data_IF_048550467348
#
_entry.id   IF_048550467348
#
_cell.length_a   1.000
_cell.length_b   1.000
_cell.length_c   1.000
_cell.angle_alpha   90.00
_cell.angle_beta   90.00
_cell.angle_gamma   90.00
#
_symmetry.space_group_name_H-M   'P 1'
#
loop_
_entity.id
_entity.type
_entity.pdbx_description
1 polymer ?
#
# COMPACT_ATOMS: atom_id res chain seq x y z
N UNK A 1 -77.01 -12.18 -0.53
CA UNK A 1 -75.72 -12.80 -0.35
C UNK A 1 -74.39 -12.10 -0.24
N UNK A 2 -74.05 -11.26 0.46
CA UNK A 2 -72.68 -10.58 -0.23
C UNK A 2 -72.09 -9.17 1.06
N UNK A 3 -72.85 -8.99 1.52
CA UNK A 3 -72.72 -7.76 2.55
C UNK A 3 -71.77 -7.73 3.71
N UNK A 4 -71.96 -8.94 3.98
CA UNK A 4 -71.17 -9.61 5.67
C UNK A 4 -69.85 -9.84 5.57
N UNK A 5 -69.17 -9.89 4.34
CA UNK A 5 -67.88 -10.94 3.81
C UNK A 5 -67.36 -9.18 3.67
N UNK A 6 -67.73 -8.35 3.11
CA UNK A 6 -66.92 -6.79 2.83
C UNK A 6 -67.10 -6.20 4.41
N UNK A 7 -67.72 -6.15 5.10
CA UNK A 7 -67.82 -5.77 6.53
C UNK A 7 -66.63 -6.07 7.20
N UNK A 8 -66.72 -7.41 7.16
CA UNK A 8 -65.36 -8.59 7.68
C UNK A 8 -64.25 -8.09 7.54
N UNK A 9 -64.24 -7.88 6.25
CA UNK A 9 -62.35 -7.77 5.64
C UNK A 9 -62.34 -5.75 5.85
N UNK A 10 -62.80 -5.38 5.89
CA UNK A 10 -62.83 -3.76 6.01
C UNK A 10 -62.37 -3.65 7.76
N UNK A 11 -62.93 -4.61 8.69
CA UNK A 11 -62.86 -4.46 9.93
C UNK A 11 -61.56 -5.06 10.21
N UNK A 12 -61.02 -6.32 9.26
CA UNK A 12 -59.99 -6.40 9.77
C UNK A 12 -58.74 -5.71 9.42
N UNK A 13 -59.07 -5.20 8.34
CA UNK A 13 -58.00 -3.78 7.89
C UNK A 13 -57.51 -3.06 9.35
N UNK A 14 -58.48 -2.48 9.80
CA UNK A 14 -58.55 -1.91 11.06
C UNK A 14 -57.80 -2.45 12.25
N UNK A 15 -57.66 -3.11 12.21
CA UNK A 15 -57.25 -4.37 13.45
C UNK A 15 -55.54 -4.88 13.20
N UNK A 16 -55.17 -4.38 12.19
CA UNK A 16 -53.61 -4.88 11.41
C UNK A 16 -53.41 -3.52 11.46
N UNK A 17 -51.99 -3.07 12.58
CA UNK A 17 -51.59 -1.49 11.94
C UNK A 17 -50.19 -1.71 11.95
N UNK A 18 -50.21 -1.11 10.65
CA UNK A 18 -48.95 -0.92 9.90
C UNK A 18 -48.35 0.13 10.03
N UNK A 19 -46.95 0.02 10.87
CA UNK A 19 -45.94 1.47 10.97
C UNK A 19 -44.87 1.26 9.84
N UNK A 20 -44.51 2.86 9.19
CA UNK A 20 -42.62 2.44 8.71
C UNK A 20 -42.16 3.52 9.54
N UNK A 21 -40.73 3.30 9.53
CA UNK A 21 -40.11 3.89 10.07
C UNK A 21 -40.02 5.48 9.21
N UNK A 22 -39.49 6.41 9.62
CA UNK A 22 -39.32 7.97 9.14
C UNK A 22 -38.48 7.44 7.47
N UNK A 23 -37.21 6.96 8.30
CA UNK A 23 -36.44 6.78 6.84
C UNK A 23 -36.65 5.55 6.26
N UNK A 24 -37.66 5.22 6.07
CA UNK A 24 -38.42 3.93 5.33
C UNK A 24 -37.49 2.41 5.64
N UNK A 25 -36.59 2.41 6.18
CA UNK A 25 -36.05 0.98 6.13
C UNK A 25 -36.67 -0.18 7.29
N UNK A 26 -37.10 0.42 8.09
CA UNK A 26 -38.06 -0.51 8.48
C UNK A 26 -39.68 -0.82 8.93
N UNK A 27 -40.50 -1.68 8.61
CA UNK A 27 -41.72 -1.86 8.66
C UNK A 27 -41.76 -2.74 10.11
N UNK A 28 -43.10 -2.22 10.69
CA UNK A 28 -43.80 -2.76 11.66
C UNK A 28 -45.02 -3.07 11.81
N UNK A 29 -45.73 -4.04 12.43
CA UNK A 29 -46.89 -4.50 12.43
C UNK A 29 -47.30 -4.40 13.90
N UNK A 30 -48.41 -4.18 14.03
CA UNK A 30 -49.78 -4.77 15.43
C UNK A 30 -50.45 -5.13 15.00
N UNK A 31 -51.05 -6.45 15.77
CA UNK A 31 -52.27 -7.29 15.83
C UNK A 31 -53.31 -6.60 16.79
N UNK A 32 -53.98 -6.54 16.60
CA UNK A 32 -54.88 -6.27 17.91
C UNK A 32 -55.17 -7.44 18.08
N UNK A 33 -55.49 -7.86 19.83
CA UNK A 33 -56.10 -8.93 20.08
C UNK A 33 -57.44 -8.84 19.59
N UNK A 34 -57.63 -9.86 18.41
CA UNK A 34 -59.18 -9.96 18.22
C UNK A 34 -60.53 -10.71 18.85
N UNK A 35 -59.76 -11.04 19.92
CA UNK A 35 -61.30 -12.07 20.78
C UNK A 35 -61.23 -13.57 20.26
N UNK A 36 -62.17 -14.02 20.95
CA UNK A 36 -62.58 -15.25 20.23
C UNK A 36 -62.87 -15.49 18.76
N UNK A 37 -63.42 -14.83 17.79
CA UNK A 37 -64.02 -14.78 16.90
C UNK A 37 -63.24 -14.94 15.53
N UNK A 38 -62.08 -14.00 15.31
CA UNK A 38 -61.37 -13.61 14.62
C UNK A 38 -59.93 -14.07 14.52
N UNK A 39 -59.47 -14.84 13.54
CA UNK A 39 -58.21 -15.63 13.54
C UNK A 39 -57.28 -14.35 11.89
N UNK A 40 -56.01 -13.78 12.70
CA UNK A 40 -55.92 -13.36 11.08
C UNK A 40 -54.76 -14.41 10.33
N UNK A 41 -55.16 -14.32 9.59
CA UNK A 41 -54.00 -15.17 8.30
C UNK A 41 -52.89 -14.46 7.54
N UNK A 42 -52.33 -14.92 6.99
CA UNK A 42 -50.64 -14.62 6.39
C UNK A 42 -51.47 -13.51 5.36
N UNK A 43 -52.05 -14.31 4.26
CA UNK A 43 -52.70 -13.30 3.65
C UNK A 43 -52.96 -12.01 3.81
N UNK A 44 -53.69 -11.73 4.82
CA UNK A 44 -54.54 -10.47 5.91
C UNK A 44 -53.10 -9.97 6.54
N UNK A 45 -52.34 -9.92 6.45
CA UNK A 45 -51.03 -9.49 7.34
C UNK A 45 -50.52 -8.91 5.72
N UNK A 46 -50.33 -9.67 4.83
CA UNK A 46 -49.61 -9.54 3.34
C UNK A 46 -50.22 -8.12 2.55
N UNK A 47 -51.43 -8.26 2.72
CA UNK A 47 -52.79 -7.46 2.24
C UNK A 47 -51.96 -5.94 2.75
N UNK A 48 -52.30 -6.11 4.54
CA UNK A 48 -52.05 -4.52 5.03
C UNK A 48 -50.65 -4.52 4.80
N UNK A 49 -49.61 -4.79 4.73
CA UNK A 49 -48.17 -4.24 4.37
C UNK A 49 -48.69 -4.16 2.90
N UNK A 50 -48.84 -4.58 2.11
CA UNK A 50 -49.20 -3.92 0.49
C UNK A 50 -49.84 -2.64 0.83
N UNK A 51 -50.96 -2.61 1.49
CA UNK A 51 -51.48 -1.34 1.14
C UNK A 51 -51.05 -0.32 2.09
N UNK A 52 -50.15 -0.53 2.75
CA UNK A 52 -49.30 0.36 3.56
C UNK A 52 -48.32 1.18 2.93
N UNK A 53 -47.95 0.37 1.31
CA UNK A 53 -46.72 0.34 0.27
C UNK A 53 -45.36 0.18 0.77
N UNK A 54 -45.47 -1.37 1.56
CA UNK A 54 -44.64 -2.00 1.67
C UNK A 54 -44.51 -3.40 0.96
N UNK A 55 -43.03 -3.20 -0.12
CA UNK A 55 -42.76 -3.96 -1.07
C UNK A 55 -41.67 -4.78 -1.38
N UNK A 56 -40.60 -4.57 -0.33
CA UNK A 56 -39.46 -5.30 -0.35
C UNK A 56 -39.20 -5.63 1.08
N UNK A 57 -38.03 -6.75 1.15
CA UNK A 57 -37.09 -7.31 2.64
C UNK A 57 -38.15 -7.55 3.65
N UNK A 58 -39.51 -8.04 3.49
CA UNK A 58 -40.57 -9.01 4.12
C UNK A 58 -39.61 -10.27 4.50
N UNK A 59 -40.18 -9.97 5.60
CA UNK A 59 -39.94 -11.60 6.15
C UNK A 59 -40.83 -12.13 6.57
N UNK A 60 -41.08 -12.98 5.57
CA UNK A 60 -42.12 -14.22 5.62
C UNK A 60 -41.82 -15.15 6.84
N UNK A 61 -40.95 -15.75 7.25
CA UNK A 61 -40.86 -16.85 8.46
C UNK A 61 -41.06 -15.84 9.89
N UNK A 62 -40.95 -14.57 10.09
CA UNK A 62 -41.41 -14.04 11.44
C UNK A 62 -42.38 -13.50 11.59
N UNK A 63 -43.56 -13.40 10.52
CA UNK A 63 -44.89 -12.91 9.72
C UNK A 63 -45.31 -14.45 10.42
N UNK A 64 -45.57 -15.22 9.80
CA UNK A 64 -45.76 -17.16 10.39
C UNK A 64 -45.66 -17.10 12.04
N UNK A 65 -44.09 -17.21 12.40
CA UNK A 65 -44.07 -17.41 13.93
C UNK A 65 -45.04 -15.93 14.71
N UNK A 66 -44.82 -15.44 14.47
CA UNK A 66 -46.15 -13.83 14.92
C UNK A 66 -47.39 -14.57 15.29
N UNK A 67 -47.95 -15.16 14.02
CA UNK A 67 -49.62 -15.38 13.97
C UNK A 67 -49.13 -16.51 14.96
N UNK A 68 -48.17 -17.64 14.36
CA UNK A 68 -48.87 -19.07 15.54
C UNK A 68 -48.22 -19.10 17.11
N UNK A 69 -47.56 -17.52 17.32
CA UNK A 69 -47.44 -17.54 18.51
C UNK A 69 -48.22 -16.81 19.16
N UNK A 70 -48.96 -16.13 18.63
CA UNK A 70 -50.39 -15.06 18.65
C UNK A 70 -49.66 -13.61 19.76
N UNK A 71 -49.04 -13.37 19.29
CA UNK A 71 -48.16 -12.02 19.32
C UNK A 71 -48.83 -10.97 19.15
N UNK A 72 -49.97 -10.81 19.77
CA UNK A 72 -50.99 -9.56 19.78
C UNK A 72 -50.36 -8.38 20.44
N UNK A 73 -50.98 -6.73 20.21
CA UNK A 73 -50.70 -5.87 20.82
C UNK A 73 -49.34 -5.45 21.21
N UNK A 74 -48.28 -6.18 20.12
CA UNK A 74 -46.63 -5.58 20.45
C UNK A 74 -46.40 -5.15 18.86
N UNK A 75 -45.58 -4.36 18.85
CA UNK A 75 -44.76 -3.88 17.47
C UNK A 75 -43.96 -5.25 17.31
N UNK A 76 -43.63 -5.53 16.05
CA UNK A 76 -43.18 -6.77 15.87
C UNK A 76 -42.45 -6.35 14.26
N UNK A 77 -41.41 -6.35 13.65
CA UNK A 77 -40.33 -5.82 12.74
C UNK A 77 -40.70 -7.02 11.57
N UNK A 78 -41.41 -6.64 10.82
CA UNK A 78 -41.78 -7.32 9.84
C UNK A 78 -40.95 -7.16 8.32
N UNK A 79 -40.74 -6.25 8.00
CA UNK A 79 -39.97 -6.02 7.13
C UNK A 79 -38.53 -5.05 7.43
N UNK A 80 -37.04 -5.26 6.35
CA UNK A 80 -36.42 -4.48 6.57
C UNK A 80 -35.48 -3.80 5.26
N UNK A 81 -35.39 -3.10 5.25
CA UNK A 81 -34.47 -2.36 4.26
C UNK A 81 -32.89 -2.98 4.01
N UNK A 82 -32.37 -2.64 3.01
CA UNK A 82 -30.93 -3.05 2.79
C UNK A 82 -29.88 -1.67 2.63
N UNK A 83 -29.25 -1.70 3.44
CA UNK A 83 -28.47 -0.20 3.44
C UNK A 83 -27.80 -0.54 2.38
N UNK A 84 -27.71 0.97 1.98
CA UNK A 84 -26.47 1.26 0.98
C UNK A 84 -24.79 0.95 1.77
N UNK A 85 -24.31 0.23 0.65
CA UNK A 85 -22.57 0.37 1.52
C UNK A 85 -21.82 1.27 0.14
N UNK A 86 -21.38 2.48 0.28
CA UNK A 86 -20.66 3.41 -0.44
C UNK A 86 -19.43 2.26 -1.17
N UNK A 87 -19.26 2.82 -2.36
CA UNK A 87 -17.66 2.28 -2.80
C UNK A 87 -16.22 3.02 -2.31
N UNK A 88 -15.47 2.33 -2.09
CA UNK A 88 -14.20 2.41 -1.40
C UNK A 88 -13.41 2.90 -2.43
N UNK A 89 -12.74 3.96 -2.22
CA UNK A 89 -11.85 5.07 -2.77
C UNK A 89 -10.71 4.43 -3.36
N UNK A 90 -9.85 4.74 -4.95
CA UNK A 90 -9.11 4.14 -5.53
C UNK A 90 -7.71 4.03 -4.69
N UNK A 91 -6.90 3.25 -4.28
CA UNK A 91 -5.37 2.89 -3.59
C UNK A 91 -4.55 2.57 -3.93
N UNK A 92 -2.74 2.94 -3.62
CA UNK A 92 -1.89 2.13 -3.93
C UNK A 92 -1.51 1.54 -3.24
N UNK A 93 -1.43 0.09 -3.74
CA UNK A 93 -0.11 -0.71 -2.40
C UNK A 93 1.04 -0.34 -2.69
N UNK A 94 2.24 -0.18 -1.58
CA UNK A 94 3.31 -0.11 -2.00
C UNK A 94 3.79 -1.76 -1.42
N UNK A 95 5.01 -1.64 -2.26
CA UNK A 95 6.19 -2.97 -2.09
C UNK A 95 7.44 -2.49 -1.31
N UNK A 96 7.55 -1.13 -1.09
CA UNK A 96 8.81 -0.96 -0.35
C UNK A 96 8.55 0.04 1.15
N UNK A 97 9.46 0.35 1.97
CA UNK A 97 9.23 1.01 2.85
C UNK A 97 9.27 2.49 2.93
N UNK A 98 8.21 2.73 2.64
CA UNK A 98 8.37 4.49 2.98
C UNK A 98 8.81 5.41 3.87
N UNK A 99 8.66 4.47 5.14
CA UNK A 99 9.43 5.50 6.67
C UNK A 99 10.60 4.71 6.41
N UNK A 100 11.82 5.43 5.79
CA UNK A 100 12.80 5.58 6.12
C UNK A 100 13.21 6.73 7.24
N UNK A 101 13.50 5.93 8.24
CA UNK A 101 14.21 6.84 9.45
C UNK A 101 15.62 6.86 9.34
N UNK A 102 16.04 8.02 9.72
CA UNK A 102 17.46 8.10 10.15
C UNK A 102 17.68 7.65 11.46
N UNK A 103 17.06 6.37 11.70
CA UNK A 103 16.59 6.04 13.37
C UNK A 103 18.01 4.72 12.90
N UNK A 104 19.05 4.66 13.93
CA UNK A 104 20.85 3.61 14.09
C UNK A 104 19.74 2.26 13.86
N UNK A 105 19.90 0.98 13.51
CA UNK A 105 19.87 -0.14 13.27
C UNK A 105 20.34 -0.52 15.14
N UNK A 106 18.90 -1.32 15.30
CA UNK A 106 19.65 -2.09 16.81
C UNK A 106 19.59 -3.90 16.43
N UNK A 107 20.50 -4.33 16.39
CA UNK A 107 21.05 -5.38 16.44
C UNK A 107 20.51 -6.09 17.43
N UNK A 108 19.90 -7.63 17.26
CA UNK A 108 19.38 -8.14 18.15
C UNK A 108 19.93 -8.39 19.46
N UNK A 109 21.49 -8.17 19.42
CA UNK A 109 21.92 -8.07 20.99
C UNK A 109 21.92 -6.88 21.82
N UNK A 110 21.08 -5.59 21.27
CA UNK A 110 21.11 -4.74 21.85
C UNK A 110 21.92 -3.52 21.33
N UNK A 111 22.95 -3.91 20.75
CA UNK A 111 23.10 -2.63 19.94
C UNK A 111 23.41 -2.17 18.84
N UNK A 112 23.76 -1.05 18.80
CA UNK A 112 23.37 0.42 17.92
C UNK A 112 24.44 0.33 16.73
N UNK A 113 24.43 -0.09 15.66
CA UNK A 113 24.46 0.26 14.65
C UNK A 113 24.52 1.60 14.11
N UNK A 114 25.39 2.29 14.50
CA UNK A 114 25.51 3.45 13.95
C UNK A 114 26.77 3.88 12.29
N UNK A 115 27.04 2.73 12.14
CA UNK A 115 27.58 2.77 10.77
C UNK A 115 26.81 2.43 9.75
N UNK A 116 25.65 1.72 9.81
CA UNK A 116 24.81 1.24 8.57
C UNK A 116 23.40 1.88 8.92
N UNK A 117 23.41 3.11 9.02
CA UNK A 117 22.35 3.80 8.46
C UNK A 117 21.57 3.49 7.09
N UNK A 118 20.22 3.33 7.38
CA UNK A 118 19.20 3.15 6.15
C UNK A 118 18.75 4.48 5.65
N UNK A 119 19.74 5.07 4.99
CA UNK A 119 18.92 6.36 4.30
C UNK A 119 18.34 6.19 3.22
N UNK A 120 17.88 4.89 2.74
CA UNK A 120 16.82 5.04 1.31
C UNK A 120 16.63 3.63 1.42
N UNK A 121 15.66 3.27 0.70
CA UNK A 121 15.09 2.02 0.54
C UNK A 121 15.33 1.85 -1.26
N UNK A 122 16.34 0.61 -1.05
CA UNK A 122 17.11 0.65 -2.52
C UNK A 122 16.16 -0.84 -3.31
N UNK A 123 16.54 -1.17 -4.16
CA UNK A 123 15.27 -2.05 -4.95
C UNK A 123 16.29 -2.41 -6.30
N UNK A 124 15.76 -3.24 -7.02
CA UNK A 124 16.37 -4.26 -7.65
C UNK A 124 15.68 -4.07 -9.31
N UNK A 125 15.84 -3.81 -10.63
CA UNK A 125 15.57 -4.42 -11.61
C UNK A 125 14.46 -5.41 -11.78
N UNK A 126 13.39 -4.74 -11.95
CA UNK A 126 12.10 -5.80 -12.29
C UNK A 126 10.89 -5.65 -10.69
N UNK A 127 11.91 -5.09 -9.69
CA UNK A 127 10.68 -5.24 -8.69
C UNK A 127 9.69 -4.72 -8.75
N UNK A 128 8.51 -5.22 -7.82
CA UNK A 128 7.16 -4.79 -7.95
C UNK A 128 7.27 -3.41 -6.89
N UNK A 129 7.35 -2.35 -7.14
CA UNK A 129 7.01 -0.98 -6.63
C UNK A 129 6.02 -0.54 -6.06
N UNK A 130 4.48 -0.76 -6.94
CA UNK A 130 3.58 -0.50 -6.47
C UNK A 130 2.20 -1.14 -7.07
N UNK A 131 1.07 -1.03 -6.69
CA UNK A 131 0.04 -1.60 -7.22
C UNK A 131 -1.22 -0.85 -7.17
N UNK A 132 -1.91 -0.48 -7.97
CA UNK A 132 -3.13 0.50 -8.13
C UNK A 132 -4.73 -0.07 -8.26
N UNK A 133 -4.87 0.08 -6.73
CA UNK A 133 -5.81 -0.95 -7.00
C UNK A 133 -7.26 -0.37 -7.15
N UNK A 134 -8.50 -0.29 -8.20
CA UNK A 134 -9.25 0.45 -8.70
C UNK A 134 -10.10 0.58 -7.34
N UNK A 135 -11.18 1.91 -8.06
CA UNK A 135 -12.15 2.25 -6.99
C UNK A 135 -13.19 1.13 -7.15
N UNK A 136 -14.18 1.13 -5.81
CA UNK A 136 -15.30 0.48 -6.23
C UNK A 136 -16.80 1.10 -6.30
N UNK A 137 -17.96 0.41 -7.53
CA UNK A 137 -18.73 0.77 -7.52
C UNK A 137 -20.03 1.05 -5.99
N UNK A 138 -19.51 0.16 -5.14
CA UNK A 138 -20.32 0.38 -3.85
C UNK A 138 -21.68 -0.60 -4.41
N UNK A 139 -22.27 -1.41 -3.11
CA UNK A 139 -23.74 -2.13 -3.14
C UNK A 139 -25.19 -0.92 -3.13
N UNK A 140 -25.42 -1.41 -4.51
CA UNK A 140 -27.05 -1.20 -3.71
C UNK A 140 -27.77 -1.14 -2.63
N UNK A 141 -28.56 -0.61 -1.70
CA UNK A 141 -29.69 -0.93 -1.21
C UNK A 141 -30.90 -0.33 -1.78
N UNK A 142 -32.11 -0.95 -0.88
CA UNK A 142 -33.54 -0.91 -1.00
C UNK A 142 -34.22 -0.22 0.43
N UNK A 143 -34.77 0.51 -0.10
CA UNK A 143 -35.96 0.83 1.13
C UNK A 143 -36.99 -0.17 1.29
N UNK A 144 -38.40 -0.17 2.27
CA UNK A 144 -39.01 -1.30 2.35
C UNK A 144 -40.29 -1.00 1.49
N UNK A 145 -40.59 0.12 1.05
CA UNK A 145 -41.12 1.24 -0.50
C UNK A 145 -40.96 0.37 -1.40
N UNK A 146 -39.49 -0.33 -1.75
CA UNK A 146 -38.95 -0.72 -3.15
C UNK A 146 -38.32 0.34 -3.38
N UNK A 147 -37.74 1.68 -2.78
CA UNK A 147 -37.03 2.98 -3.44
C UNK A 147 -36.09 2.34 -3.33
N UNK A 148 -34.80 2.53 -4.80
CA UNK A 148 -33.51 2.04 -5.27
C UNK A 148 -32.66 3.00 -3.96
N UNK A 149 -31.61 2.43 -3.20
CA UNK A 149 -30.63 3.53 -2.54
C UNK A 149 -29.35 3.22 -3.25
N UNK A 150 -29.03 4.14 -3.96
CA UNK A 150 -27.47 4.43 -4.70
C UNK A 150 -26.58 4.82 -3.90
N UNK A 151 -25.56 3.73 -3.71
CA UNK A 151 -24.26 4.72 -3.67
C UNK A 151 -23.44 5.09 -3.86
N UNK A 152 -22.57 6.01 -3.12
CA UNK A 152 -21.58 7.04 -3.52
C UNK A 152 -20.57 6.33 -4.33
N UNK A 153 -19.75 5.76 -5.60
CA UNK A 153 -18.96 5.69 -6.18
C UNK A 153 -17.48 5.95 -5.53
N UNK A 154 -16.59 4.95 -5.18
CA UNK A 154 -15.28 5.25 -5.06
C UNK A 154 -14.79 6.34 -6.11
N UNK A 155 -13.89 6.86 -5.64
CA UNK A 155 -13.09 8.07 -6.79
C UNK A 155 -11.57 7.38 -7.25
N UNK A 156 -11.71 7.33 -8.30
CA UNK A 156 -10.46 7.08 -8.71
C UNK A 156 -9.42 8.13 -8.07
N UNK A 157 -7.92 6.97 -8.30
CA UNK A 157 -6.75 8.22 -7.77
C UNK A 157 -5.77 8.77 -8.73
N UNK A 158 -4.93 9.42 -8.80
CA UNK A 158 -4.10 9.95 -9.67
C UNK A 158 -2.85 9.05 -10.00
N UNK A 159 -3.03 8.96 -11.19
CA UNK A 159 -1.72 7.94 -11.89
C UNK A 159 -0.38 8.10 -10.87
N UNK A 160 0.58 7.23 -10.86
CA UNK A 160 2.09 7.80 -10.51
C UNK A 160 2.67 8.62 -11.61
N UNK A 161 3.55 9.22 -11.19
CA UNK A 161 4.33 9.80 -12.48
C UNK A 161 6.10 9.83 -11.84
N UNK A 162 6.81 10.16 -12.25
CA UNK A 162 7.95 10.24 -12.51
C UNK A 162 9.24 9.20 -13.29
N UNK A 163 10.21 8.76 -12.74
CA UNK A 163 10.70 8.36 -13.80
C UNK A 163 11.75 6.75 -13.02
N UNK A 164 12.54 5.89 -14.02
CA UNK A 164 12.95 4.27 -13.45
C UNK A 164 12.38 3.84 -13.04
N UNK A 165 10.37 3.70 -13.33
CA UNK A 165 10.13 2.46 -13.59
C UNK A 165 9.27 2.29 -14.84
N UNK A 166 8.82 0.84 -15.18
CA UNK A 166 7.93 0.69 -15.87
C UNK A 166 6.64 0.52 -15.38
N UNK A 167 5.60 0.18 -16.08
CA UNK A 167 3.80 0.20 -15.97
C UNK A 167 3.41 -1.17 -16.75
N UNK A 168 2.94 -2.30 -15.78
CA UNK A 168 2.05 -3.05 -16.56
C UNK A 168 1.31 -2.98 -17.78
N UNK A 169 1.06 -3.79 -19.03
CA UNK A 169 0.27 -3.32 -19.71
C UNK A 169 -1.26 -3.30 -19.46
N UNK A 170 -1.98 -3.60 -18.58
CA UNK A 170 -2.96 -3.20 -17.56
C UNK A 170 -3.11 -1.76 -16.70
N UNK A 171 -2.10 -1.08 -17.21
CA UNK A 171 -1.37 -0.06 -16.56
C UNK A 171 -2.03 0.29 -14.43
N UNK A 172 -1.81 -0.75 -13.89
CA UNK A 172 -2.12 -1.40 -12.95
C UNK A 172 -0.81 -1.67 -11.99
N UNK A 173 0.42 -2.50 -12.26
CA UNK A 173 1.02 -2.56 -11.61
C UNK A 173 2.62 -1.54 -12.33
N UNK A 174 3.64 -1.40 -11.45
CA UNK A 174 4.61 -0.14 -11.19
C UNK A 174 6.06 -1.06 -10.85
N UNK A 175 6.82 -1.29 -11.73
CA UNK A 175 8.26 -2.26 -11.51
C UNK A 175 9.30 -1.42 -11.81
N UNK A 176 10.17 -1.35 -10.90
CA UNK A 176 11.44 -1.05 -11.49
C UNK A 176 11.94 -1.30 -12.55
N UNK A 177 12.34 -0.51 -13.51
CA UNK A 177 12.94 -0.52 -14.60
C UNK A 177 14.85 -0.28 -14.60
N UNK A 178 15.34 -0.71 -13.68
CA UNK A 178 17.04 -0.33 -12.86
C UNK A 178 17.21 -0.45 -11.25
N UNK A 179 18.05 -1.02 -11.09
CA UNK A 179 18.56 -1.27 -9.69
C UNK A 179 18.68 0.70 -9.25
N UNK A 180 18.41 0.99 -7.79
CA UNK A 180 18.48 1.53 -7.19
C UNK A 180 17.81 2.26 -6.09
N UNK A 181 17.83 3.17 -5.48
CA UNK A 181 17.01 4.21 -4.78
C UNK A 181 15.72 4.21 -4.84
N UNK A 182 14.51 4.08 -4.07
CA UNK A 182 12.86 4.44 -4.55
C UNK A 182 13.21 5.94 -4.00
N UNK A 183 12.66 7.15 -4.46
CA UNK A 183 11.89 8.12 -3.70
C UNK A 183 10.33 8.16 -4.26
N UNK A 184 9.81 8.37 -3.05
CA UNK A 184 7.55 8.55 -3.11
C UNK A 184 7.81 9.52 -2.31
N UNK A 185 7.42 10.77 -2.63
CA UNK A 185 6.54 11.52 -2.42
C UNK A 185 4.80 12.07 -2.68
N UNK A 186 3.77 11.85 -2.24
CA UNK A 186 2.27 11.97 -2.83
C UNK A 186 1.93 11.35 -3.98
N UNK A 187 2.72 11.39 -5.67
CA UNK A 187 2.29 11.03 -6.76
C UNK A 187 3.89 10.59 -7.27
N UNK A 188 4.18 11.16 -6.43
CA UNK A 188 5.31 11.23 -7.51
C UNK A 188 6.52 9.92 -7.32
N UNK A 189 6.78 9.08 -8.10
CA UNK A 189 7.44 7.78 -7.68
C UNK A 189 8.89 7.82 -8.12
N UNK A 190 9.71 7.99 -7.79
CA UNK A 190 11.06 7.44 -9.02
C UNK A 190 12.21 6.59 -8.16
N UNK A 191 13.07 6.21 -9.19
CA UNK A 191 14.00 4.98 -8.98
C UNK A 191 14.89 6.07 -9.31
N UNK A 192 15.92 6.20 -8.25
CA UNK A 192 17.18 6.27 -8.87
C UNK A 192 18.49 5.57 -8.98
N UNK A 193 19.38 5.05 -10.12
CA UNK A 193 20.23 4.62 -10.46
C UNK A 193 21.78 5.04 -9.89
N UNK A 194 21.49 6.61 -9.66
CA UNK A 194 23.04 6.68 -9.00
C UNK A 194 23.01 7.59 -7.39
N UNK A 195 23.78 7.16 -7.18
CA UNK A 195 23.50 7.73 -5.37
C UNK A 195 25.01 8.93 -5.52
N UNK A 196 23.89 10.31 -5.58
CA UNK A 196 25.10 11.55 -5.38
C UNK A 196 25.61 12.03 -3.81
N UNK A 197 26.63 11.57 -3.45
CA UNK A 197 26.99 12.34 -1.90
C UNK A 197 28.07 13.62 -2.08
N UNK A 198 27.17 14.59 -1.71
CA UNK A 198 27.83 15.81 -1.90
C UNK A 198 28.51 16.23 -0.22
N UNK A 199 29.87 16.16 -0.53
CA UNK A 199 31.35 16.78 0.42
C UNK A 199 31.43 15.08 1.05
N UNK A 200 32.15 15.12 2.08
CA UNK A 200 33.34 13.47 2.44
C UNK A 200 32.24 12.49 2.75
N UNK A 201 32.59 11.31 2.48
CA UNK A 201 32.15 9.80 3.62
C UNK A 201 33.06 9.80 4.53
N UNK A 202 32.66 10.12 5.60
CA UNK A 202 33.04 9.78 6.69
C UNK A 202 32.43 8.96 7.98
N UNK A 203 32.99 8.92 9.45
CA UNK A 203 32.36 8.29 10.24
C UNK A 203 30.89 8.81 11.06
N UNK A 204 30.25 10.00 10.70
CA UNK A 204 29.02 10.37 10.99
C UNK A 204 28.35 10.19 9.23
N UNK A 205 28.62 9.67 8.10
CA UNK A 205 27.60 8.89 6.89
C UNK A 205 27.95 7.88 7.03
N UNK A 206 28.69 6.47 7.66
CA UNK A 206 28.73 5.59 7.85
C UNK A 206 29.80 4.60 6.34
N UNK A 207 28.92 3.55 6.72
CA UNK A 207 29.27 2.48 5.09
C UNK A 207 28.07 2.81 3.98
N UNK A 208 28.63 3.36 3.13
CA UNK A 208 27.39 3.27 1.90
C UNK A 208 27.59 2.07 1.32
N UNK A 209 26.14 1.60 1.02
CA UNK A 209 25.55 0.64 0.32
C UNK A 209 24.75 0.79 -1.42
N UNK A 210 25.08 1.01 -2.27
CA UNK A 210 24.28 0.79 -3.23
C UNK A 210 23.65 0.27 -4.54
N UNK A 211 22.97 -0.25 -4.84
CA UNK A 211 22.70 -0.76 -6.27
C UNK A 211 22.20 -0.29 -7.11
N UNK A 212 23.14 0.34 -7.33
CA UNK A 212 24.00 1.81 -8.86
C UNK A 212 24.65 2.03 -8.74
N UNK A 213 25.25 3.20 -9.06
CA UNK A 213 26.66 3.65 -9.53
C UNK A 213 26.21 5.03 -7.84
N UNK A 214 27.33 5.26 -7.68
CA UNK A 214 27.86 5.75 -6.46
C UNK A 214 28.90 6.82 -7.24
N UNK A 215 28.60 8.34 -6.92
CA UNK A 215 29.61 9.53 -7.07
C UNK A 215 29.62 10.11 -5.78
N UNK A 216 30.71 10.46 -5.58
CA UNK A 216 31.21 11.32 -4.13
C UNK A 216 31.91 12.44 -4.30
N UNK A 217 31.35 13.80 -4.00
CA UNK A 217 31.92 14.63 -5.02
C UNK A 217 33.57 15.03 -3.77
N UNK A 218 33.25 14.37 -2.31
CA UNK A 218 34.17 14.67 -1.62
C UNK A 218 35.46 13.75 -1.54
N UNK A 219 36.19 13.52 -0.17
CA UNK A 219 37.03 12.67 0.22
C UNK A 219 35.86 11.44 0.97
N UNK A 220 36.51 9.99 0.94
CA UNK A 220 36.41 8.97 1.63
C UNK A 220 37.13 8.82 2.89
N UNK A 221 37.01 8.64 3.88
CA UNK A 221 37.86 9.05 5.17
C UNK A 221 37.88 7.48 5.71
N UNK A 222 38.86 7.29 6.35
CA UNK A 222 39.52 6.00 7.29
C UNK A 222 38.15 5.55 8.06
N UNK A 223 38.30 4.11 8.05
CA UNK A 223 37.07 3.22 8.61
C UNK A 223 36.20 3.31 8.21
N UNK A 224 35.26 3.58 6.96
CA UNK A 224 34.01 3.75 6.49
C UNK A 224 34.42 2.67 4.97
N UNK A 225 33.61 2.16 4.90
CA UNK A 225 33.37 1.26 3.29
C UNK A 225 32.12 1.95 2.82
N UNK A 226 32.52 2.10 0.90
CA UNK A 226 31.67 2.40 -0.22
C UNK A 226 31.62 1.16 -0.78
N UNK A 227 30.21 0.67 -1.22
CA UNK A 227 29.88 -0.53 -1.88
C UNK A 227 28.93 -0.18 -3.03
N UNK A 228 28.98 -0.21 -3.73
CA UNK A 228 28.38 -0.34 -5.18
C UNK A 228 28.05 -1.70 -6.24
N UNK A 229 26.46 -1.64 -6.54
CA UNK A 229 26.40 -2.90 -7.87
C UNK A 229 26.90 -2.33 -9.10
N UNK A 230 27.03 -0.56 -9.05
CA UNK A 230 27.16 0.23 -10.51
C UNK A 230 28.88 0.79 -10.01
N UNK A 231 29.08 1.79 -10.97
CA UNK A 231 30.50 1.65 -10.31
C UNK A 231 30.53 2.83 -9.20
N UNK A 232 32.02 3.14 -9.16
CA UNK A 232 32.05 4.34 -8.01
C UNK A 232 33.32 5.55 -8.28
N UNK A 233 32.86 6.60 -8.48
CA UNK A 233 33.79 7.89 -8.40
C UNK A 233 33.61 8.20 -7.27
N UNK A 234 35.08 8.79 -7.06
CA UNK A 234 35.57 9.62 -6.02
C UNK A 234 35.86 10.91 -6.42
N UNK A 235 35.30 11.93 -6.11
CA UNK A 235 36.07 13.47 -6.94
C UNK A 235 36.97 13.93 -5.59
N UNK A 236 37.02 13.48 -4.84
CA UNK A 236 38.07 13.57 -3.73
C UNK A 236 39.48 12.63 -3.41
N UNK A 237 39.58 12.83 -2.34
CA UNK A 237 40.78 11.66 -2.24
C UNK A 237 40.12 10.33 -1.28
N UNK A 238 40.70 8.97 -1.46
CA UNK A 238 40.18 8.11 -0.70
C UNK A 238 41.49 7.60 0.31
N UNK A 239 41.34 7.50 1.62
CA UNK A 239 42.21 7.81 2.58
C UNK A 239 41.85 6.22 3.54
N UNK A 240 42.92 5.05 3.90
CA UNK A 240 42.49 4.05 4.37
C UNK A 240 41.19 3.73 4.68
N UNK A 241 40.32 4.01 3.48
CA UNK A 241 39.15 3.32 3.16
C UNK A 241 38.72 1.99 2.44
N UNK A 242 37.63 1.11 2.44
CA UNK A 242 37.32 0.09 1.57
C UNK A 242 36.38 0.63 0.80
N UNK A 243 36.89 0.39 -0.81
CA UNK A 243 36.03 0.59 -2.25
C UNK A 243 35.91 -0.53 -2.72
N UNK A 244 34.49 -0.95 -3.17
CA UNK A 244 34.49 -1.93 -3.48
C UNK A 244 32.80 -1.49 -5.10
N UNK A 245 32.87 -1.72 -5.69
CA UNK A 245 32.24 -1.94 -7.10
C UNK A 245 32.26 -3.06 -8.32
N UNK A 246 30.67 -3.67 -8.30
CA UNK A 246 30.70 -4.43 -9.23
C UNK A 246 30.89 -4.18 -10.88
N UNK A 247 31.50 -2.64 -11.07
CA UNK A 247 31.98 -2.07 -12.05
C UNK A 247 33.16 -1.39 -12.11
N UNK A 248 33.45 -0.31 -12.90
CA UNK A 248 34.52 0.43 -12.95
C UNK A 248 34.67 1.32 -11.53
N UNK A 249 35.73 1.70 -10.90
CA UNK A 249 36.14 2.63 -9.96
C UNK A 249 37.14 4.08 -10.46
N UNK A 250 36.81 5.40 -10.32
CA UNK A 250 37.71 6.19 -10.58
C UNK A 250 37.62 7.27 -9.27
N UNK A 251 38.45 7.18 -8.81
CA UNK A 251 39.37 8.02 -8.11
C UNK A 251 40.24 9.38 -8.56
N UNK A 252 39.64 10.44 -8.53
CA UNK A 252 39.87 11.58 -9.40
C UNK A 252 41.37 11.96 -8.90
N UNK A 253 41.19 12.15 -8.00
CA UNK A 253 42.37 12.59 -6.68
C UNK A 253 43.41 11.59 -6.50
N UNK A 254 43.40 10.21 -6.37
CA UNK A 254 43.77 9.40 -5.77
C UNK A 254 43.37 8.46 -4.19
N UNK A 255 44.58 7.79 -3.68
CA UNK A 255 44.38 6.72 -2.78
C UNK A 255 46.12 6.60 -2.48
N UNK A 256 45.45 6.90 -0.83
CA UNK A 256 46.58 6.79 0.21
C UNK A 256 46.20 5.78 0.79
N UNK A 257 46.19 4.84 1.26
CA UNK A 257 45.55 2.86 2.09
C UNK A 257 45.77 2.81 3.50
N UNK A 258 47.16 3.80 3.91
CA UNK A 258 47.94 3.85 5.26
C UNK A 258 48.08 2.75 5.49
N UNK A 259 48.06 1.49 4.48
CA UNK A 259 48.44 0.01 4.84
C UNK A 259 47.23 -0.77 5.02
N UNK A 260 46.19 -0.25 5.21
CA UNK A 260 44.77 -0.94 5.69
C UNK A 260 43.15 -0.73 4.09
N UNK A 261 43.70 0.13 3.88
CA UNK A 261 42.59 0.14 2.24
C UNK A 261 43.06 -1.31 1.20
N UNK A 262 41.66 -1.16 0.67
CA UNK A 262 41.42 -2.48 -0.04
C UNK A 262 40.33 -1.56 -1.37
N UNK A 263 41.03 -1.43 -2.65
CA UNK A 263 39.65 -1.06 -3.79
C UNK A 263 39.39 -2.87 -4.46
N UNK A 264 38.26 -2.83 -4.72
CA UNK A 264 37.45 -3.45 -5.49
C UNK A 264 36.85 -3.24 -6.48
N UNK A 265 37.34 -4.01 -7.55
CA UNK A 265 36.44 -4.19 -8.71
C UNK A 265 36.09 -5.17 -9.81
N UNK A 266 34.99 -5.27 -10.66
CA UNK A 266 35.03 -5.86 -11.37
C UNK A 266 35.19 -5.45 -13.10
N UNK A 267 34.93 -4.42 -12.91
CA UNK A 267 35.67 -3.71 -13.83
C UNK A 267 37.11 -3.25 -13.94
N UNK A 268 37.44 -2.00 -13.85
CA UNK A 268 38.80 -1.18 -14.30
C UNK A 268 38.80 -0.28 -12.99
N UNK A 269 40.38 -0.21 -12.16
CA UNK A 269 40.77 0.69 -11.40
C UNK A 269 41.08 1.84 -12.21
N UNK A 270 40.54 3.14 -12.48
CA UNK A 270 41.44 4.64 -12.35
C UNK A 270 41.40 5.37 -11.33
N UNK A 271 43.30 5.67 -11.39
CA UNK A 271 43.16 6.72 -10.56
C UNK A 271 44.44 7.18 -10.56
N UNK A 272 44.41 8.57 -10.08
CA UNK A 272 45.75 9.85 -10.08
C UNK A 272 47.07 9.19 -9.71
N UNK A 273 46.84 8.85 -8.17
CA UNK A 273 48.10 7.99 -7.50
C UNK A 273 47.28 6.84 -6.89
N UNK A 274 48.02 5.86 -6.15
CA UNK A 274 48.09 4.80 -5.57
C UNK A 274 49.10 4.25 -4.85
N UNK A 275 48.87 4.23 -3.11
CA UNK A 275 49.81 4.55 -2.65
C UNK A 275 49.50 3.61 -0.99
N UNK A 276 50.13 2.57 -0.92
CA UNK A 276 50.58 1.81 0.83
C UNK A 276 48.73 1.24 0.66
N UNK A 277 48.23 0.59 -0.49
CA UNK A 277 46.82 -0.27 -0.48
C UNK A 277 47.37 -1.48 -1.61
N UNK A 278 45.98 -1.98 -1.52
CA UNK A 278 45.66 -3.09 -2.05
C UNK A 278 44.81 -2.95 -3.14
N UNK A 279 44.88 -3.56 -4.77
CA UNK A 279 44.18 -3.45 -5.61
C UNK A 279 43.62 -4.53 -6.17
N UNK A 280 42.50 -5.10 -6.22
CA UNK A 280 41.98 -6.27 -6.85
C UNK A 280 41.02 -5.88 -7.73
N UNK A 281 40.98 -6.20 -9.32
CA UNK A 281 39.94 -5.70 -10.31
C UNK A 281 39.73 -7.08 -11.55
N UNK A 282 39.08 -7.39 -11.67
CA UNK A 282 39.07 -7.79 -13.25
C UNK A 282 39.54 -7.41 -14.34
N UNK A 283 39.29 -6.28 -14.51
CA UNK A 283 39.88 -5.47 -15.81
C UNK A 283 41.17 -4.89 -15.67
N UNK A 284 41.65 -3.97 -15.94
CA UNK A 284 43.35 -2.69 -15.63
C UNK A 284 42.63 -2.40 -14.92
N UNK A 285 44.27 -1.42 -14.11
CA UNK A 285 44.59 -0.50 -13.37
C UNK A 285 45.33 0.45 -14.36
N UNK A 286 45.00 1.58 -14.43
CA UNK A 286 45.04 2.76 -14.62
C UNK A 286 45.62 4.32 -13.72
N UNK A 287 47.25 4.09 -13.82
CA UNK A 287 47.86 5.29 -12.71
C UNK A 287 48.41 6.23 -13.07
N UNK A 288 48.70 7.23 -12.61
CA UNK A 288 50.15 7.90 -12.94
C UNK A 288 51.51 7.14 -11.85
N UNK A 289 50.90 7.24 -10.97
CA UNK A 289 51.77 6.91 -9.88
C UNK A 289 51.55 5.89 -9.24
N UNK A 290 51.89 4.76 -8.77
CA UNK A 290 51.91 3.53 -7.66
C UNK A 290 53.15 3.27 -6.79
N UNK A 291 53.10 3.12 -6.07
CA UNK A 291 53.82 3.37 -4.83
C UNK A 291 53.57 2.44 -3.46
N UNK A 292 54.13 1.09 -3.28
CA UNK A 292 53.97 0.72 -2.34
C UNK A 292 52.65 -0.21 -2.21
N UNK A 293 51.86 -0.54 -3.39
CA UNK A 293 50.76 -1.42 -3.57
C UNK A 293 50.90 -2.70 -4.12
N UNK A 294 50.20 -3.84 -3.48
CA UNK A 294 49.84 -4.67 -3.96
C UNK A 294 48.42 -4.98 -4.67
N UNK A 295 48.99 -5.13 -6.30
CA UNK A 295 48.13 -5.40 -7.31
C UNK A 295 47.92 -6.10 -7.94
N UNK A 296 46.52 -7.28 -7.77
CA UNK A 296 46.37 -8.02 -9.00
C UNK A 296 44.86 -7.88 -9.74
N UNK A 297 45.14 -7.48 -11.13
CA UNK A 297 44.28 -7.30 -12.46
C UNK A 297 44.56 -8.44 -12.95
N UNK A 298 43.47 -8.79 -13.71
CA UNK A 298 43.14 -9.97 -14.53
C UNK A 298 43.13 -9.70 -16.28
N UNK A 299 43.10 -8.01 -16.41
CA UNK A 299 43.03 -7.57 -17.76
C UNK A 299 44.48 -7.03 -18.23
#
# INVERSE_FOLDING_TARGET
MDNTSKDSLEQLNKDILVSIADDCMTAYICLKNPGTEICYGYEDVKKALADAGVKMGINDELIHRILSEKRYNSMETVAEGKHVEDGEDARYQLFFNTDVSNKPVIREDGSVDYYNLRLYELVSEGDKLAEYIPPTKGVFGYDVRGKLLVPKPGKPKTKLRGKGFTVSEDGNTYYSAIDGKVEYRNTDLNVIGVLQIEGDVDLNIGNVDFNGDVEISGNVISGVSVTAKGNVTVGGFVEGAVIKADKDIILKKGSNGKGVAKIEAKGNVTASFLENLRVYCDGNVYSNSILNCEISAKG
#
